data_IF_471299147252
#
_entry.id   IF_471299147252
#
_cell.length_a   1.000
_cell.length_b   1.000
_cell.length_c   1.000
_cell.angle_alpha   90.00
_cell.angle_beta   90.00
_cell.angle_gamma   90.00
#
_symmetry.space_group_name_H-M   'P 1'
#
loop_
_entity.id
_entity.type
_entity.pdbx_description
1 polymer ?
#
# COMPACT_ATOMS: atom_id res chain seq x y z
N UNK A 1 7.78 -3.92 -5.22
CA UNK A 1 7.81 -2.53 -5.38
C UNK A 1 8.09 -2.19 -6.66
N UNK A 2 9.30 -2.45 -6.74
CA UNK A 2 9.37 -1.95 -8.60
C UNK A 2 8.64 -1.61 -9.98
N UNK A 3 8.19 -3.44 -9.68
CA UNK A 3 7.36 -3.51 -10.63
C UNK A 3 6.15 -2.85 -10.45
N UNK A 4 5.48 -2.60 -9.31
CA UNK A 4 4.15 -1.52 -9.30
C UNK A 4 4.67 -0.38 -9.51
N UNK A 5 5.65 0.05 -8.97
CA UNK A 5 5.83 1.53 -9.95
C UNK A 5 6.40 1.95 -10.95
N UNK A 6 7.11 0.86 -11.67
CA UNK A 6 7.09 0.42 -13.33
C UNK A 6 5.45 0.85 -13.93
N UNK A 7 4.65 -0.01 -13.34
CA UNK A 7 3.65 -0.32 -13.70
C UNK A 7 2.13 0.93 -13.92
N UNK A 8 2.79 1.95 -12.29
CA UNK A 8 2.06 2.84 -12.27
C UNK A 8 2.46 4.14 -13.13
N UNK A 9 3.93 4.25 -13.78
CA UNK A 9 4.80 5.07 -14.48
C UNK A 9 5.71 5.98 -13.66
N UNK A 10 5.73 5.20 -12.24
CA UNK A 10 6.64 6.39 -11.41
C UNK A 10 8.18 5.84 -11.42
N UNK A 11 8.43 4.78 -11.60
CA UNK A 11 9.68 3.63 -11.50
C UNK A 11 11.18 4.63 -10.55
N UNK A 12 11.04 6.46 -11.81
CA UNK A 12 11.97 6.89 -10.86
C UNK A 12 11.55 7.50 -9.42
N UNK A 13 11.08 7.03 -9.12
CA UNK A 13 10.04 7.92 -7.38
C UNK A 13 11.02 6.93 -6.94
N UNK A 14 11.04 5.81 -6.95
CA UNK A 14 11.88 4.80 -6.04
C UNK A 14 13.50 5.13 -5.77
N UNK A 15 13.62 5.75 -4.33
CA UNK A 15 14.83 5.79 -3.92
C UNK A 15 15.11 5.17 -2.85
N UNK A 16 14.54 4.51 -2.35
CA UNK A 16 14.33 3.75 -1.14
C UNK A 16 15.54 2.24 -1.59
N UNK A 17 16.27 1.72 -0.54
CA UNK A 17 17.38 0.83 -0.40
C UNK A 17 16.82 -0.01 0.10
N UNK A 18 17.69 -1.63 0.13
CA UNK A 18 17.07 -2.85 0.51
C UNK A 18 17.77 -2.49 2.40
N UNK A 19 18.60 -2.09 2.28
CA UNK A 19 19.41 -1.86 3.65
C UNK A 19 18.00 -0.97 4.80
N UNK A 20 17.53 0.41 3.79
CA UNK A 20 16.31 1.26 4.16
C UNK A 20 15.58 0.27 4.97
N UNK A 21 14.25 -0.88 3.57
CA UNK A 21 13.29 -1.18 4.22
C UNK A 21 13.98 -2.41 5.57
N UNK A 22 14.96 -2.69 5.25
CA UNK A 22 15.49 -4.11 6.60
C UNK A 22 15.27 -3.30 7.43
N UNK A 23 16.14 -2.20 7.85
CA UNK A 23 16.03 -1.01 9.25
C UNK A 23 14.56 -0.90 9.25
N UNK A 24 13.32 -0.33 8.58
CA UNK A 24 12.26 0.40 8.89
C UNK A 24 11.23 -0.89 9.61
N UNK A 25 11.77 -2.11 8.95
CA UNK A 25 10.41 -3.00 8.68
C UNK A 25 10.63 -4.06 9.79
N UNK A 26 11.90 -4.67 10.22
CA UNK A 26 12.49 -5.40 11.37
C UNK A 26 12.97 -4.80 12.31
N UNK A 27 13.48 -3.52 12.47
CA UNK A 27 13.52 -3.42 13.22
C UNK A 27 12.67 -2.99 15.20
N UNK A 28 13.52 -2.56 16.08
CA UNK A 28 12.89 -2.39 17.41
C UNK A 28 11.42 -2.24 17.12
N UNK A 29 11.05 -1.24 16.17
CA UNK A 29 9.86 -0.21 16.31
C UNK A 29 9.41 -0.22 14.80
N UNK A 30 8.89 -1.54 13.71
CA UNK A 30 8.72 -1.29 12.41
C UNK A 30 7.61 -0.41 12.03
N UNK A 31 7.85 0.06 10.75
CA UNK A 31 7.10 0.80 10.58
C UNK A 31 5.82 0.88 9.32
N UNK A 32 6.41 -0.76 9.01
CA UNK A 32 5.71 -1.08 8.16
C UNK A 32 5.18 -2.87 7.82
N UNK A 33 4.18 -3.26 7.22
CA UNK A 33 4.11 -4.56 8.06
C UNK A 33 3.84 -5.47 6.38
N UNK A 34 3.32 -6.65 6.08
CA UNK A 34 3.21 -7.30 5.10
C UNK A 34 3.29 -8.65 4.94
N UNK A 35 1.86 -9.00 3.82
CA UNK A 35 1.64 -10.48 3.79
C UNK A 35 2.26 -11.12 2.05
N UNK A 36 2.74 -12.03 1.74
CA UNK A 36 3.18 -12.08 0.46
C UNK A 36 2.35 -13.73 0.26
N UNK A 37 1.67 -13.43 -1.21
CA UNK A 37 2.03 -14.33 -1.92
C UNK A 37 2.98 -15.88 -2.72
N UNK A 38 3.11 -17.09 -2.19
CA UNK A 38 4.17 -17.25 -2.74
C UNK A 38 3.33 -18.82 -3.08
N UNK A 39 4.48 -19.15 -4.87
CA UNK A 39 3.73 -20.06 -5.51
C UNK A 39 5.07 -21.44 -5.68
N UNK A 40 5.51 -22.10 -5.29
CA UNK A 40 6.82 -22.88 -5.04
C UNK A 40 7.69 -21.79 -5.05
N UNK A 41 8.01 -21.55 -3.74
CA UNK A 41 8.85 -20.82 -3.16
C UNK A 41 9.56 -19.31 -4.25
N UNK A 42 8.40 -19.45 -5.12
CA UNK A 42 8.60 -17.76 -5.34
C UNK A 42 7.66 -16.88 -5.23
N UNK A 43 7.88 -15.89 -4.97
CA UNK A 43 7.26 -15.07 -4.27
C UNK A 43 6.26 -14.12 -5.59
N UNK A 44 4.65 -14.48 -5.46
CA UNK A 44 4.04 -13.72 -6.39
C UNK A 44 3.41 -12.57 -6.42
N UNK A 45 3.23 -12.09 -5.10
CA UNK A 45 2.17 -10.97 -4.55
C UNK A 45 2.71 -10.66 -3.55
N UNK A 46 2.27 -9.36 -3.26
CA UNK A 46 2.80 -8.67 -2.19
C UNK A 46 1.43 -7.93 -1.61
N UNK A 47 1.38 -7.97 -0.29
CA UNK A 47 0.20 -6.55 0.36
C UNK A 47 0.63 -5.77 1.57
N UNK A 48 1.04 -4.60 1.37
CA UNK A 48 2.28 -3.99 2.26
C UNK A 48 1.18 -3.04 2.86
N UNK A 49 1.47 -2.81 4.07
CA UNK A 49 0.92 -1.68 4.48
C UNK A 49 1.54 -1.38 5.74
N UNK A 50 0.81 0.00 6.45
CA UNK A 50 1.13 0.48 7.84
C UNK A 50 -0.40 0.91 8.71
N UNK A 51 -0.34 0.78 9.88
CA UNK A 51 -1.65 1.29 11.01
C UNK A 51 -1.27 2.88 10.42
N UNK A 52 -2.12 3.24 10.03
CA UNK A 52 -2.92 5.03 10.12
C UNK A 52 -3.57 5.34 11.35
N UNK A 53 -3.91 6.08 11.96
CA UNK A 53 -4.64 6.23 13.12
C UNK A 53 -5.41 7.71 12.28
N UNK A 54 -6.75 7.53 12.50
CA UNK A 54 -7.81 8.54 12.24
C UNK A 54 -8.02 9.32 13.20
N UNK A 55 -8.22 10.89 13.55
CA UNK A 55 -8.65 11.56 15.06
C UNK A 55 -10.81 11.19 14.89
N UNK A 56 -10.70 11.13 14.03
CA UNK A 56 -12.34 10.63 14.05
C UNK A 56 -12.52 9.00 13.92
N UNK A 57 -12.22 8.34 13.75
CA UNK A 57 -12.31 6.96 13.46
C UNK A 57 -11.48 6.00 14.60
N UNK A 58 -10.11 6.28 14.70
CA UNK A 58 -9.53 5.64 15.44
C UNK A 58 -8.69 4.84 14.21
N UNK A 59 -7.59 3.34 14.48
CA UNK A 59 -7.15 2.84 13.87
C UNK A 59 -7.21 2.11 12.41
N UNK A 60 -6.91 2.45 11.41
CA UNK A 60 -7.04 1.91 10.17
C UNK A 60 -5.54 1.17 9.53
N UNK A 61 -6.27 0.30 8.96
CA UNK A 61 -4.94 -0.72 8.02
C UNK A 61 -5.22 0.85 6.59
N UNK A 62 -4.08 1.42 6.74
CA UNK A 62 -3.52 1.59 5.19
C UNK A 62 -3.03 0.19 4.08
N UNK A 63 -3.07 0.41 3.27
CA UNK A 63 -2.74 -0.55 2.04
C UNK A 63 -2.20 0.50 0.81
N UNK A 64 -0.33 0.66 1.56
CA UNK A 64 0.19 1.30 0.39
C UNK A 64 0.64 0.78 -1.06
N UNK A 65 0.91 -0.99 -0.92
CA UNK A 65 0.98 -1.29 -1.65
C UNK A 65 0.44 -2.46 -2.27
N UNK A 66 0.10 -3.13 -3.13
CA UNK A 66 -1.00 -4.37 -3.59
C UNK A 66 -0.36 -4.78 -4.80
N UNK A 67 0.08 -6.12 -4.86
CA UNK A 67 0.32 -6.05 -6.60
C UNK A 67 0.32 -7.42 -6.16
N UNK A 68 -0.33 -8.30 -7.76
CA UNK A 68 -0.08 -9.51 -8.35
C UNK A 68 1.26 -9.85 -9.09
N UNK A 69 2.05 -10.28 -9.32
CA UNK A 69 2.75 -10.51 -10.87
C UNK A 69 2.19 -10.91 -12.06
N UNK A 70 2.73 -10.54 -12.67
CA UNK A 70 1.47 -9.91 -14.11
C UNK A 70 1.08 -11.72 -14.57
N UNK A 71 2.00 -12.36 -14.86
CA UNK A 71 1.97 -13.99 -15.22
C UNK A 71 0.83 -14.74 -14.53
N UNK A 72 0.28 -14.30 -12.81
CA UNK A 72 -0.40 -15.08 -12.06
C UNK A 72 -1.42 -14.68 -11.58
N UNK A 73 -1.71 -13.14 -12.56
CA UNK A 73 -2.77 -12.32 -12.51
C UNK A 73 -3.98 -13.42 -13.39
N UNK A 74 -5.50 -13.15 -12.86
CA UNK A 74 -6.63 -13.59 -13.28
C UNK A 74 -6.91 -14.98 -13.03
N UNK A 75 -6.37 -15.05 -11.73
CA UNK A 75 -6.38 -16.88 -11.05
C UNK A 75 -6.71 -16.76 -9.55
N UNK A 76 -7.49 -15.69 -9.28
CA UNK A 76 -7.87 -15.48 -8.10
C UNK A 76 -7.07 -15.25 -6.56
N UNK A 77 -5.79 -15.00 -6.98
CA UNK A 77 -4.82 -15.06 -6.16
C UNK A 77 -5.17 -13.59 -5.75
N UNK A 78 -5.10 -12.46 -6.39
CA UNK A 78 -5.50 -10.89 -5.57
C UNK A 78 -6.33 -10.85 -4.91
N UNK A 79 -7.54 -11.64 -4.94
CA UNK A 79 -8.87 -11.84 -3.85
C UNK A 79 -8.42 -12.81 -2.43
N UNK A 80 -7.46 -13.68 -2.72
CA UNK A 80 -6.97 -14.20 -1.78
C UNK A 80 -6.24 -13.49 -0.81
N UNK A 81 -5.13 -12.54 -1.25
CA UNK A 81 -4.33 -11.76 -1.11
C UNK A 81 -5.10 -10.87 0.08
N UNK A 82 -5.73 -10.25 -0.85
CA UNK A 82 -6.99 -9.05 -0.37
C UNK A 82 -7.55 -9.59 0.80
N UNK A 83 -8.54 -10.29 0.87
CA UNK A 83 -9.38 -10.77 1.89
C UNK A 83 -8.13 -11.25 3.16
N UNK A 84 -6.98 -11.94 2.85
CA UNK A 84 -6.00 -12.03 3.97
C UNK A 84 -5.61 -10.76 4.88
N UNK A 85 -5.60 -9.36 3.94
CA UNK A 85 -5.42 -8.32 4.58
C UNK A 85 -6.84 -8.12 5.20
N UNK A 86 -7.97 -8.16 4.52
CA UNK A 86 -8.89 -7.90 5.35
C UNK A 86 -9.82 -8.41 6.69
N UNK A 87 -8.80 -9.84 7.02
CA UNK A 87 -8.70 -10.77 7.81
C UNK A 87 -7.79 -10.18 9.22
N UNK A 88 -6.77 -9.16 8.46
CA UNK A 88 -6.32 -8.99 9.64
C UNK A 88 -6.79 -7.54 10.04
N UNK A 89 -7.08 -6.88 9.62
CA UNK A 89 -8.45 -5.54 10.11
C UNK A 89 -9.31 -6.64 10.86
N UNK A 90 -9.71 -7.47 10.89
CA UNK A 90 -10.72 -7.70 11.57
C UNK A 90 -10.18 -8.29 12.72
N UNK A 91 -9.25 -9.17 12.59
CA UNK A 91 -8.35 -9.85 14.20
C UNK A 91 -7.59 -9.01 14.62
N UNK A 92 -6.73 -7.67 14.15
CA UNK A 92 -6.65 -6.86 15.25
C UNK A 92 -8.09 -5.61 16.08
N UNK A 93 -8.70 -5.79 15.41
CA UNK A 93 -10.01 -5.12 15.50
C UNK A 93 -9.89 -3.16 15.14
N UNK A 94 -9.69 -3.21 14.02
CA UNK A 94 -8.92 -2.17 13.27
C UNK A 94 -10.95 -1.61 12.72
N UNK A 95 -10.92 -0.28 12.60
CA UNK A 95 -11.93 0.52 12.40
C UNK A 95 -12.25 0.85 10.70
N UNK A 96 -10.96 0.31 10.02
CA UNK A 96 -11.21 0.51 8.38
C UNK A 96 -10.08 -0.06 7.90
N UNK A 97 -10.14 0.01 6.46
CA UNK A 97 -8.71 -0.36 5.67
C UNK A 97 -9.00 0.91 4.41
N UNK A 98 -7.96 1.52 3.86
CA UNK A 98 -8.18 2.37 3.72
C UNK A 98 -6.66 2.72 1.85
N UNK A 99 -6.68 3.22 0.99
CA UNK A 99 -5.79 2.92 0.33
C UNK A 99 -6.13 3.99 -1.11
N UNK A 100 -5.07 4.34 -1.90
CA UNK A 100 -5.44 4.75 -3.15
C UNK A 100 -5.03 3.89 -4.30
N UNK A 101 -5.95 4.13 -5.60
CA UNK A 101 -5.45 4.33 -6.92
C UNK A 101 -5.60 5.12 -7.41
N UNK A 102 -4.75 4.57 -8.51
CA UNK A 102 -5.03 5.96 -10.01
C UNK A 102 -5.94 5.87 -10.51
N UNK A 103 -6.29 7.31 -11.04
CA UNK A 103 -8.03 7.42 -11.48
C UNK A 103 -7.96 6.30 -12.95
N UNK A 104 -6.74 6.59 -13.56
CA UNK A 104 -6.99 5.21 -14.87
C UNK A 104 -6.79 3.35 -14.43
N UNK A 105 -6.58 3.35 -13.48
CA UNK A 105 -6.26 1.93 -13.30
C UNK A 105 -7.83 1.25 -13.01
N UNK A 106 -8.63 1.08 -14.43
CA UNK A 106 -9.56 0.68 -14.38
C UNK A 106 -9.42 -0.80 -13.76
N UNK A 107 -8.36 -1.97 -14.28
CA UNK A 107 -8.51 -3.41 -13.58
C UNK A 107 -8.57 -3.17 -12.03
N UNK A 108 -7.76 -2.26 -11.45
CA UNK A 108 -7.63 -2.33 -9.81
C UNK A 108 -8.64 -1.59 -9.20
N UNK A 109 -9.89 -0.54 -10.42
CA UNK A 109 -11.10 0.31 -9.25
C UNK A 109 -12.32 -0.90 -9.73
N UNK A 110 -12.09 -1.64 -11.03
CA UNK A 110 -13.42 -3.07 -10.75
C UNK A 110 -12.96 -4.22 -9.75
N UNK A 111 -11.64 -4.61 -9.21
CA UNK A 111 -11.42 -5.37 -8.76
C UNK A 111 -12.30 -5.24 -7.01
N UNK A 112 -11.48 -3.92 -6.48
CA UNK A 112 -12.14 -3.27 -5.37
C UNK A 112 -13.46 -3.13 -5.06
N UNK A 113 -14.21 -2.76 -6.48
CA UNK A 113 -15.82 -2.70 -6.62
C UNK A 113 -16.73 -4.39 -6.23
N UNK A 114 -15.92 -5.43 -6.24
CA UNK A 114 -16.22 -6.37 -6.13
C UNK A 114 -16.71 -6.43 -4.65
N UNK A 115 -15.55 -6.11 -3.44
CA UNK A 115 -15.82 -5.70 -2.44
C UNK A 115 -16.82 -4.52 -1.71
N UNK A 116 -17.40 -4.19 -2.68
CA UNK A 116 -18.16 -2.92 -2.03
C UNK A 116 -17.72 -1.46 -1.90
N UNK A 117 -16.13 -1.59 -2.05
CA UNK A 117 -15.61 -0.33 -1.82
C UNK A 117 -16.03 1.10 -2.27
N UNK A 118 -15.82 2.13 -1.17
CA UNK A 118 -16.48 3.87 -1.69
C UNK A 118 -14.69 3.69 -2.30
N UNK A 119 -15.13 4.56 -3.61
CA UNK A 119 -14.17 5.13 -4.16
C UNK A 119 -14.36 6.68 -4.41
N UNK A 120 -13.59 7.55 -4.05
CA UNK A 120 -13.91 9.10 -4.08
C UNK A 120 -12.51 10.04 -4.52
N UNK A 121 -13.27 10.93 -5.04
CA UNK A 121 -11.79 12.06 -5.70
C UNK A 121 -12.16 13.34 -4.52
N UNK A 122 -12.52 13.24 -3.59
CA UNK A 122 -13.12 14.20 -2.26
C UNK A 122 -11.67 15.24 -2.03
N UNK A 123 -11.02 14.43 -1.72
CA UNK A 123 -9.42 14.66 -1.04
C UNK A 123 -8.36 15.25 -1.96
N UNK A 124 -8.02 16.13 -2.25
CA UNK A 124 -6.65 16.49 -2.85
C UNK A 124 -5.36 16.22 -2.44
N UNK A 125 -4.59 15.43 -3.12
CA UNK A 125 -3.13 15.07 -1.89
C UNK A 125 -2.30 16.32 -1.81
N UNK A 126 -2.14 16.45 -0.88
CA UNK A 126 -0.39 17.87 -0.61
C UNK A 126 0.63 16.71 -0.22
N UNK A 127 1.84 17.81 -1.10
CA UNK A 127 2.94 17.10 -0.73
C UNK A 127 4.31 17.94 -0.66
N UNK A 128 5.15 17.57 0.07
CA UNK A 128 6.70 18.46 -0.09
C UNK A 128 7.10 17.12 -0.43
N UNK A 129 8.35 17.11 -1.07
CA UNK A 129 9.07 16.44 -1.19
C UNK A 129 10.80 16.64 0.18
N UNK A 130 11.37 15.95 0.49
CA UNK A 130 12.71 16.29 1.31
C UNK A 130 13.50 17.23 0.87
N UNK A 131 13.54 17.69 -0.17
CA UNK A 131 14.09 19.06 -1.17
C UNK A 131 13.53 20.02 -0.68
N UNK A 132 12.29 20.20 -0.88
CA UNK A 132 11.21 21.33 -0.41
C UNK A 132 11.36 21.69 0.90
N UNK A 133 11.42 20.90 1.95
CA UNK A 133 11.37 20.70 2.97
C UNK A 133 12.56 21.64 3.56
N UNK A 134 13.59 20.57 2.53
CA UNK A 134 14.96 21.20 3.79
C UNK A 134 15.62 23.10 2.58
N UNK A 135 14.39 23.33 1.76
CA UNK A 135 14.75 24.24 1.52
C UNK A 135 13.35 25.97 2.01
N UNK A 136 12.46 25.26 2.65
CA UNK A 136 11.46 25.84 3.36
C UNK A 136 12.62 26.81 4.57
N UNK A 137 12.15 28.01 4.49
CA UNK A 137 12.84 28.88 5.19
C UNK A 137 11.91 28.81 6.69
N UNK A 138 12.63 28.86 7.79
CA UNK A 138 11.68 28.94 9.09
C UNK A 138 12.38 29.89 9.80
N UNK A 139 11.03 31.05 10.21
CA UNK A 139 11.58 31.84 10.93
C UNK A 139 11.24 31.56 12.12
N UNK A 140 11.79 31.59 12.93
CA UNK A 140 11.61 31.79 14.63
C UNK A 140 11.46 32.77 15.24
#
# INVERSE_FOLDING_TARGET
INELADYENALEEVTITLEDLENDGFGTHPWYWFLIAENNEKIIGLSFYFIRYSTWKGKFLFLEDFVIKEEYRKQGIGSLLFEETINICKTQNLNGMIWQVLDWNTPAIEFYKKYNADISKEWLNGKLSKSQIENVHINK
#
